data_IF_680220597268
#
_entry.id   IF_680220597268
#
_cell.length_a   1.000
_cell.length_b   1.000
_cell.length_c   1.000
_cell.angle_alpha   90.00
_cell.angle_beta   90.00
_cell.angle_gamma   90.00
#
_symmetry.space_group_name_H-M   'P 1'
#
loop_
_entity.id
_entity.type
_entity.pdbx_description
1 polymer ?
#
# COMPACT_ATOMS: atom_id res chain seq x y z
N UNK A 1 12.91 13.46 9.66
CA UNK A 1 12.90 13.75 7.82
C UNK A 1 11.22 14.08 7.62
N UNK A 2 11.30 14.56 6.71
CA UNK A 2 9.93 15.05 6.03
C UNK A 2 9.24 13.47 5.33
N UNK A 3 8.82 13.29 5.11
CA UNK A 3 7.83 11.85 4.40
C UNK A 3 7.39 12.98 3.45
N UNK A 4 7.68 12.28 2.08
CA UNK A 4 7.32 12.81 0.84
C UNK A 4 5.97 12.50 0.70
N UNK A 5 4.98 13.49 0.38
CA UNK A 5 3.53 13.92 -0.29
C UNK A 5 3.40 13.28 -1.76
N UNK A 6 2.38 12.66 -1.87
CA UNK A 6 2.69 12.29 -3.43
C UNK A 6 0.44 12.50 -3.72
N UNK A 7 0.81 12.51 -4.84
CA UNK A 7 -0.86 13.10 -5.51
C UNK A 7 -0.65 11.65 -6.01
N UNK A 8 -2.28 11.14 -5.05
CA UNK A 8 -2.76 9.56 -5.91
C UNK A 8 -3.53 9.93 -6.84
N UNK A 9 -3.48 10.88 -7.67
CA UNK A 9 -4.25 10.87 -9.17
C UNK A 9 -3.48 10.68 -9.89
N UNK A 10 -2.00 10.48 -9.75
CA UNK A 10 -0.82 10.29 -10.88
C UNK A 10 -0.44 9.30 -10.79
N UNK A 11 -0.73 7.99 -9.52
CA UNK A 11 -0.45 6.74 -9.83
C UNK A 11 -1.36 6.15 -11.28
N UNK A 12 -0.82 5.00 -12.16
CA UNK A 12 -1.29 4.80 -12.99
C UNK A 12 -2.20 3.47 -12.44
N UNK A 13 -2.02 3.06 -11.95
CA UNK A 13 -2.31 1.61 -11.34
C UNK A 13 -3.62 1.88 -10.46
N UNK A 14 -4.72 1.24 -10.86
CA UNK A 14 -6.24 1.42 -10.10
C UNK A 14 -5.87 0.66 -8.80
N UNK A 15 -5.79 -0.77 -9.22
CA UNK A 15 -5.20 -1.55 -7.21
C UNK A 15 -4.08 -1.07 -6.72
N UNK A 16 -3.16 -0.85 -7.20
CA UNK A 16 -2.07 0.37 -6.37
C UNK A 16 -2.54 1.50 -5.22
N UNK A 17 -3.53 2.70 -6.67
CA UNK A 17 -4.40 3.64 -5.59
C UNK A 17 -5.12 2.67 -4.59
N UNK A 18 -5.77 1.72 -4.34
CA UNK A 18 -7.32 1.18 -3.53
C UNK A 18 -6.37 0.90 -2.51
N UNK A 19 -5.11 -0.07 -2.90
CA UNK A 19 -4.51 -0.26 -1.49
C UNK A 19 -3.85 1.06 -0.80
N UNK A 20 -3.31 1.93 -1.30
CA UNK A 20 -2.94 3.18 -0.91
C UNK A 20 -3.88 3.98 0.15
N UNK A 21 -5.08 3.99 -0.60
CA UNK A 21 -6.76 4.37 -0.38
C UNK A 21 -6.73 3.63 1.21
N UNK A 22 -6.62 2.14 1.01
CA UNK A 22 -7.06 1.66 1.98
C UNK A 22 -6.14 1.63 3.48
N UNK A 23 -4.80 1.63 2.75
CA UNK A 23 -4.20 1.89 4.25
C UNK A 23 -3.76 3.62 4.72
N UNK A 24 -4.46 4.47 4.17
CA UNK A 24 -4.78 6.13 4.49
C UNK A 24 -5.44 5.66 5.35
N UNK A 25 -6.87 4.97 5.50
CA UNK A 25 -7.85 4.86 6.18
C UNK A 25 -7.82 3.97 7.55
N UNK A 26 -6.75 2.51 7.58
CA UNK A 26 -6.87 2.15 8.61
C UNK A 26 -5.23 2.15 9.23
N UNK A 27 -4.36 3.40 8.56
CA UNK A 27 -3.10 3.35 8.95
C UNK A 27 -2.07 2.42 9.20
N UNK A 28 -2.46 1.32 9.55
CA UNK A 28 -1.83 -0.13 9.52
C UNK A 28 -2.72 -0.95 8.95
N UNK A 29 -2.18 -2.13 8.37
CA UNK A 29 -3.26 -3.19 7.51
C UNK A 29 -2.67 -4.27 7.46
N UNK A 30 -3.21 -5.06 7.25
CA UNK A 30 -2.89 -6.62 7.21
C UNK A 30 -2.29 -7.52 5.71
N UNK A 31 -1.21 -7.61 5.42
CA UNK A 31 -0.75 -8.12 4.21
C UNK A 31 -1.97 -8.86 3.79
N UNK A 32 -2.25 -10.11 4.23
CA UNK A 32 -3.07 -10.82 3.98
C UNK A 32 -4.88 -10.30 3.81
N UNK A 33 -4.88 -9.50 4.51
CA UNK A 33 -6.27 -9.28 4.92
C UNK A 33 -6.58 -7.46 3.62
N UNK A 34 -5.27 -7.39 3.09
CA UNK A 34 -5.26 -6.59 2.21
C UNK A 34 -5.67 -6.99 0.85
N UNK A 35 -5.02 -8.71 0.10
CA UNK A 35 -5.10 -9.59 -0.69
C UNK A 35 -6.67 -9.06 -0.71
N UNK A 36 -7.01 -9.84 0.49
CA UNK A 36 -8.74 -10.46 0.53
C UNK A 36 -9.66 -9.50 0.65
N UNK A 37 -9.91 -8.12 1.17
CA UNK A 37 -10.24 -7.16 0.89
C UNK A 37 -10.72 -6.59 -0.80
N UNK A 38 -9.50 -6.34 -1.25
CA UNK A 38 -9.40 -5.96 -2.28
C UNK A 38 -9.71 -7.32 -3.62
N UNK A 39 -10.18 -8.29 -3.32
CA UNK A 39 -10.66 -9.87 -4.27
C UNK A 39 -9.78 -10.19 -5.27
N UNK A 40 -8.42 -9.63 -4.64
CA UNK A 40 -7.03 -10.14 -5.20
C UNK A 40 -6.87 -11.44 -4.99
N UNK A 41 -5.93 -12.19 -6.64
CA UNK A 41 -5.49 -13.23 -6.07
C UNK A 41 -3.99 -13.12 -5.39
N UNK A 42 -3.94 -14.15 -4.44
CA UNK A 42 -2.10 -14.20 -4.15
C UNK A 42 -1.71 -13.35 -4.72
N UNK A 43 -1.22 -13.88 -5.86
CA UNK A 43 -0.24 -13.84 -7.05
C UNK A 43 -0.16 -11.85 -7.22
N UNK A 44 -0.70 -11.70 -7.86
CA UNK A 44 -1.21 -9.97 -8.03
C UNK A 44 -1.26 -9.10 -7.16
N UNK A 45 -1.90 -9.63 -5.49
CA UNK A 45 -1.33 -9.10 -4.31
C UNK A 45 -0.41 -8.64 -4.50
N UNK A 46 0.22 -9.88 -4.13
CA UNK A 46 1.95 -10.10 -3.96
C UNK A 46 2.58 -9.12 -5.07
N UNK A 47 2.36 -8.99 -6.48
CA UNK A 47 3.38 -8.54 -7.70
C UNK A 47 2.78 -6.69 -7.01
N UNK A 48 1.61 -6.20 -6.93
CA UNK A 48 1.16 -5.08 -6.64
C UNK A 48 1.86 -4.48 -5.15
N UNK A 49 1.40 -4.91 -4.02
CA UNK A 49 2.24 -4.10 -2.62
C UNK A 49 3.87 -4.77 -3.12
N UNK A 50 4.53 -5.32 -3.77
CA UNK A 50 5.82 -5.56 -3.87
C UNK A 50 6.54 -4.05 -4.87
N UNK A 51 5.69 -3.61 -5.42
CA UNK A 51 5.60 -2.86 -6.51
C UNK A 51 5.59 -1.31 -5.48
N UNK A 52 4.61 -0.99 -4.55
CA UNK A 52 4.08 -0.26 -4.21
C UNK A 52 5.65 -0.07 -2.68
N UNK A 53 5.88 -1.13 -2.17
CA UNK A 53 7.37 -1.68 -1.17
C UNK A 53 8.99 -0.96 -1.98
N UNK A 54 8.63 -1.48 -3.33
CA UNK A 54 9.73 -1.06 -4.16
C UNK A 54 9.91 0.61 -4.45
N UNK A 55 8.77 1.05 -4.59
CA UNK A 55 8.32 2.53 -4.94
C UNK A 55 9.16 4.07 -3.65
N UNK A 56 8.89 2.64 -2.40
CA UNK A 56 8.87 3.03 -1.13
C UNK A 56 7.62 3.92 -0.86
N UNK A 57 6.08 3.82 -1.01
CA UNK A 57 5.05 4.07 -0.94
C UNK A 57 4.45 3.70 0.15
N UNK A 58 4.82 2.71 0.49
CA UNK A 58 4.15 1.30 1.27
C UNK A 58 5.58 0.97 1.88
N UNK A 59 5.43 0.82 3.71
CA UNK A 59 6.78 -0.09 4.22
C UNK A 59 5.68 -1.27 5.60
N UNK A 60 6.64 -2.09 5.67
CA UNK A 60 6.68 -2.90 6.25
C UNK A 60 6.74 -2.55 7.87
N UNK A 61 5.63 -3.11 8.84
CA UNK A 61 5.99 -2.47 10.33
C UNK A 61 6.63 -3.97 11.02
N UNK A 62 7.89 -3.55 12.20
CA UNK A 62 8.30 -4.54 12.60
C UNK A 62 8.99 -5.99 11.99
N UNK A 63 9.02 -5.89 10.98
CA UNK A 63 8.98 -7.74 10.17
C UNK A 63 7.90 -8.08 10.66
N UNK A 64 6.90 -7.69 11.12
CA UNK A 64 4.94 -8.49 10.70
C UNK A 64 4.65 -8.28 9.25
N UNK A 65 3.69 -9.39 9.28
CA UNK A 65 2.37 -8.78 8.31
C UNK A 65 2.36 -7.41 7.97
N UNK A 66 1.76 -6.95 8.68
CA UNK A 66 1.39 -5.34 8.83
C UNK A 66 2.25 -4.58 7.93
N UNK A 67 1.46 -3.96 7.03
CA UNK A 67 1.85 -2.47 6.12
C UNK A 67 1.03 -1.52 6.61
N UNK A 68 2.14 -0.10 6.15
CA UNK A 68 1.77 0.77 6.35
C UNK A 68 1.94 2.21 5.29
N UNK A 69 1.43 2.93 5.36
CA UNK A 69 1.77 4.41 4.10
C UNK A 69 3.41 4.79 5.07
N UNK A 70 4.38 4.92 4.07
CA UNK A 70 5.47 5.46 3.94
C UNK A 70 5.44 7.49 3.61
N UNK A 71 4.44 7.51 3.20
CA UNK A 71 4.01 9.15 2.48
C UNK A 71 3.02 9.33 2.67
N UNK A 72 2.50 10.70 2.79
CA UNK A 72 1.62 11.42 2.79
C UNK A 72 0.69 11.41 1.75
N UNK A 73 -0.81 11.31 1.89
CA UNK A 73 -1.23 11.39 0.12
C UNK A 73 -2.37 12.75 0.17
N UNK A 74 -2.05 13.40 -0.72
CA UNK A 74 -2.53 14.65 -1.33
C UNK A 74 -3.61 14.09 -1.94
#
# INVERSE_FOLDING_TARGET
MSKETIDIQKISNQFEKDILILLNEKEKYVYGDIIKDLKLSARRGQELISSLLNKGLVKRIDQSSYLKLNVDIK
#
